data_IF_538511141462
#
_entry.id   IF_538511141462
#
_cell.length_a   1.000
_cell.length_b   1.000
_cell.length_c   1.000
_cell.angle_alpha   90.00
_cell.angle_beta   90.00
_cell.angle_gamma   90.00
#
_symmetry.space_group_name_H-M   'P 1'
#
loop_
_entity.id
_entity.type
_entity.pdbx_description
1 polymer ?
#
# COMPACT_ATOMS: atom_id res chain seq x y z
N UNK A 1 -18.75 -12.97 -4.82
CA UNK A 1 -18.25 -11.40 -4.64
C UNK A 1 -17.21 -11.06 -5.90
N UNK A 2 -17.36 -12.38 -7.03
CA UNK A 2 -16.56 -12.45 -8.41
C UNK A 2 -18.07 -11.52 -8.90
N UNK A 3 -18.56 -12.40 -9.05
CA UNK A 3 -20.03 -11.33 -10.14
C UNK A 3 -19.92 -9.89 -10.36
N UNK A 4 -20.30 -9.34 -9.03
CA UNK A 4 -20.36 -8.05 -8.17
C UNK A 4 -19.16 -7.18 -8.47
N UNK A 5 -18.19 -7.75 -8.51
CA UNK A 5 -16.87 -6.97 -8.65
C UNK A 5 -15.81 -6.94 -9.60
N UNK A 6 -15.92 -8.26 -10.83
CA UNK A 6 -15.99 -8.48 -11.94
C UNK A 6 -15.14 -6.88 -12.62
N UNK A 7 -15.91 -6.50 -12.96
CA UNK A 7 -15.46 -4.77 -13.83
C UNK A 7 -15.03 -3.77 -12.80
N UNK A 8 -15.37 -3.96 -11.47
CA UNK A 8 -14.04 -2.66 -10.91
C UNK A 8 -12.75 -3.52 -10.75
N UNK A 9 -12.56 -5.30 -10.72
CA UNK A 9 -11.38 -5.88 -10.71
C UNK A 9 -10.96 -5.74 -12.26
N UNK A 10 -11.72 -5.58 -12.82
CA UNK A 10 -10.70 -5.50 -14.58
C UNK A 10 -10.22 -3.99 -14.68
N UNK A 11 -11.33 -2.80 -14.61
CA UNK A 11 -10.84 -1.76 -14.43
C UNK A 11 -9.68 -1.46 -13.74
N UNK A 12 -9.04 -2.24 -12.68
CA UNK A 12 -8.39 -1.36 -11.74
C UNK A 12 -7.11 -2.21 -12.08
N UNK A 13 -7.37 -3.56 -12.34
CA UNK A 13 -6.51 -4.32 -13.10
C UNK A 13 -5.69 -3.67 -14.36
N UNK A 14 -6.72 -3.25 -15.17
CA UNK A 14 -6.51 -2.09 -16.56
C UNK A 14 -5.28 -0.80 -16.26
N UNK A 15 -5.75 -0.34 -14.78
CA UNK A 15 -5.21 1.14 -14.37
C UNK A 15 -3.38 0.70 -13.91
N UNK A 16 -3.88 -0.39 -13.22
CA UNK A 16 -2.26 -1.03 -12.87
C UNK A 16 -1.45 -1.13 -13.90
N UNK A 17 -2.00 -1.55 -15.22
CA UNK A 17 -0.98 -1.85 -16.66
C UNK A 17 -0.59 -0.40 -17.05
N UNK A 18 -1.61 0.59 -16.73
CA UNK A 18 -1.11 1.68 -17.23
C UNK A 18 0.18 2.90 -17.65
N UNK A 19 0.52 2.62 -16.34
CA UNK A 19 1.79 3.19 -16.56
C UNK A 19 2.67 2.66 -17.48
N UNK A 20 2.54 1.07 -17.65
CA UNK A 20 3.67 0.46 -18.97
C UNK A 20 3.36 1.27 -20.33
N UNK A 21 1.96 1.64 -20.47
CA UNK A 21 1.73 2.20 -21.93
C UNK A 21 2.11 3.75 -21.92
N UNK A 22 2.61 4.64 -20.92
CA UNK A 22 3.06 5.62 -20.77
C UNK A 22 4.88 5.59 -20.99
N UNK A 23 5.20 4.43 -20.36
CA UNK A 23 6.62 3.88 -20.47
C UNK A 23 6.72 4.10 -21.67
N UNK A 24 5.75 2.69 -22.34
CA UNK A 24 6.17 2.51 -23.68
C UNK A 24 6.28 4.01 -24.95
N UNK A 25 5.96 4.89 -24.84
CA UNK A 25 5.08 5.95 -25.16
C UNK A 25 6.59 7.17 -24.88
N UNK A 26 7.08 6.55 -23.73
CA UNK A 26 8.52 7.90 -23.31
C UNK A 26 9.88 6.97 -23.62
N UNK A 27 10.04 5.89 -24.65
CA UNK A 27 10.76 4.81 -24.32
C UNK A 27 11.77 4.73 -25.03
N UNK A 28 12.10 6.00 -26.33
CA UNK A 28 12.95 6.72 -26.44
C UNK A 28 13.82 7.86 -25.80
N UNK A 29 12.91 8.71 -25.30
CA UNK A 29 13.24 9.35 -23.91
C UNK A 29 13.41 8.73 -22.84
N UNK A 30 14.28 7.66 -22.17
CA UNK A 30 14.36 7.25 -21.26
C UNK A 30 16.33 6.64 -21.28
N UNK A 31 16.68 6.69 -20.40
CA UNK A 31 18.04 6.12 -20.26
C UNK A 31 17.88 4.45 -20.14
N UNK A 32 18.96 3.40 -20.32
CA UNK A 32 18.80 2.03 -20.76
C UNK A 32 18.51 1.68 -19.48
N UNK A 33 18.52 2.60 -17.94
CA UNK A 33 18.77 2.28 -16.20
C UNK A 33 18.29 3.41 -16.18
N UNK A 34 17.39 2.84 -15.36
CA UNK A 34 16.14 3.64 -14.75
C UNK A 34 16.48 3.33 -13.43
N UNK A 35 16.68 4.90 -11.97
CA UNK A 35 16.32 5.00 -10.71
C UNK A 35 15.13 4.53 -10.82
N UNK A 36 15.17 3.27 -9.80
CA UNK A 36 13.97 2.99 -9.43
C UNK A 36 13.63 2.79 -7.62
N UNK A 37 14.69 2.81 -7.01
CA UNK A 37 15.24 3.18 -5.40
C UNK A 37 15.80 4.34 -5.30
N UNK A 38 15.81 5.02 -4.29
CA UNK A 38 15.39 6.37 -4.14
C UNK A 38 15.97 6.43 -2.67
N UNK A 39 17.08 7.18 -1.76
CA UNK A 39 17.32 7.03 -0.15
C UNK A 39 16.75 8.44 0.00
N UNK A 40 17.87 8.75 0.65
CA UNK A 40 17.43 10.79 1.74
C UNK A 40 17.95 11.11 1.12
N UNK A 41 17.36 12.49 1.05
CA UNK A 41 17.54 13.48 0.11
C UNK A 41 17.33 13.35 -1.31
N UNK A 42 16.27 12.37 -1.69
CA UNK A 42 16.08 12.14 -3.15
C UNK A 42 17.37 11.81 -3.88
N UNK A 43 18.25 11.04 -3.08
CA UNK A 43 19.59 10.35 -3.94
C UNK A 43 19.16 8.79 -4.11
N UNK A 44 19.35 8.96 -5.89
CA UNK A 44 18.95 7.36 -6.43
C UNK A 44 20.10 6.41 -5.83
N UNK A 45 19.36 5.02 -5.16
CA UNK A 45 20.52 4.10 -4.96
C UNK A 45 20.26 2.76 -4.85
N UNK A 46 19.23 2.44 -6.16
CA UNK A 46 18.75 1.20 -6.93
C UNK A 46 18.11 1.65 -8.23
N UNK A 47 18.96 0.88 -9.16
CA UNK A 47 18.66 1.14 -10.45
C UNK A 47 18.18 0.00 -10.94
N UNK A 48 17.55 0.09 -12.58
CA UNK A 48 16.71 -1.12 -13.20
C UNK A 48 16.90 -1.42 -14.56
N UNK A 49 17.18 -1.55 -15.07
CA UNK A 49 16.81 -2.12 -17.02
C UNK A 49 15.61 -1.14 -16.62
N UNK A 50 15.64 -0.41 -18.25
CA UNK A 50 14.81 0.20 -18.74
C UNK A 50 13.25 -0.71 -19.23
N UNK A 51 13.84 -2.10 -19.02
CA UNK A 51 12.68 -3.02 -19.97
C UNK A 51 11.68 -3.31 -18.71
N UNK A 52 13.01 -3.80 -17.22
CA UNK A 52 12.26 -3.78 -15.86
C UNK A 52 11.53 -3.11 -15.48
N UNK A 53 11.61 -1.80 -15.70
CA UNK A 53 10.99 -0.02 -14.94
C UNK A 53 9.62 -0.39 -15.77
N UNK A 54 10.07 -0.52 -17.00
CA UNK A 54 8.52 0.26 -18.12
C UNK A 54 7.65 -0.97 -17.69
N UNK A 55 8.10 -2.16 -18.08
CA UNK A 55 7.27 -3.71 -18.24
C UNK A 55 7.28 -4.31 -17.22
N UNK A 56 8.08 -4.33 -16.04
CA UNK A 56 8.34 -6.05 -14.92
C UNK A 56 7.26 -4.91 -13.96
N UNK A 57 7.98 -4.17 -13.42
CA UNK A 57 7.17 -3.40 -12.60
C UNK A 57 5.33 -2.95 -12.78
N UNK A 58 4.84 -2.58 -13.61
CA UNK A 58 3.22 -2.66 -13.64
C UNK A 58 2.74 -4.59 -13.90
N UNK A 59 3.72 -4.86 -14.65
CA UNK A 59 3.20 -6.31 -14.59
C UNK A 59 2.77 -6.96 -13.29
N UNK A 60 4.02 -7.05 -13.00
CA UNK A 60 4.33 -7.29 -11.07
C UNK A 60 2.73 -7.44 -10.33
N UNK A 61 2.81 -5.67 -10.74
CA UNK A 61 1.87 -4.86 -9.65
C UNK A 61 0.54 -5.25 -10.03
N UNK A 62 0.31 -5.75 -11.59
CA UNK A 62 -1.09 -6.16 -11.51
C UNK A 62 -0.91 -7.27 -11.73
N UNK A 63 -0.15 -8.17 -11.46
CA UNK A 63 -0.50 -9.19 -11.22
C UNK A 63 -0.42 -9.75 -9.16
N UNK A 64 -0.13 -8.96 -8.77
CA UNK A 64 -0.50 -8.50 -7.46
C UNK A 64 -1.48 -7.67 -7.11
N UNK A 65 -2.49 -7.17 -7.56
CA UNK A 65 -3.58 -6.62 -7.96
C UNK A 65 -4.41 -7.96 -8.13
N UNK A 66 -4.18 -8.78 -8.54
CA UNK A 66 -5.09 -9.91 -8.98
C UNK A 66 -5.35 -10.89 -7.76
N UNK A 67 -3.66 -10.96 -7.29
CA UNK A 67 -3.39 -12.28 -6.17
C UNK A 67 -4.05 -11.61 -5.01
N UNK A 68 -4.06 -10.36 -4.96
CA UNK A 68 -4.92 -9.89 -3.46
C UNK A 68 -6.03 -9.62 -3.77
N UNK A 69 -6.55 -9.70 -4.75
CA UNK A 69 -8.49 -9.69 -5.56
C UNK A 69 -8.93 -11.41 -4.97
N UNK A 70 -7.67 -12.25 -5.96
CA UNK A 70 -8.09 -13.68 -5.20
C UNK A 70 -8.56 -13.93 -4.04
N UNK A 71 -7.49 -13.73 -3.12
CA UNK A 71 -7.16 -13.59 -1.86
C UNK A 71 -8.22 -13.26 -0.98
N UNK A 72 -8.79 -12.04 -1.18
CA UNK A 72 -10.15 -11.08 -0.65
C UNK A 72 -11.70 -12.05 -1.04
N UNK A 73 -11.79 -12.44 -1.74
CA UNK A 73 -12.69 -13.20 -2.57
C UNK A 73 -12.98 -14.41 -2.20
N UNK A 74 -11.67 -14.94 -2.43
CA UNK A 74 -11.78 -16.61 -1.46
C UNK A 74 -11.37 -16.66 0.11
N UNK A 75 -11.83 -15.24 0.99
CA UNK A 75 -11.67 -15.35 2.33
C UNK A 75 -12.80 -16.19 2.79
N UNK A 76 -12.64 -17.34 3.66
CA UNK A 76 -13.81 -18.27 4.35
C UNK A 76 -15.10 -17.63 5.02
N UNK A 77 -14.42 -16.27 5.77
CA UNK A 77 -14.97 -15.14 6.26
C UNK A 77 -15.09 -14.35 5.36
N UNK A 78 -15.62 -14.08 4.24
CA UNK A 78 -15.61 -12.91 3.26
C UNK A 78 -16.82 -11.99 3.32
N UNK A 79 -17.49 -12.72 4.21
CA UNK A 79 -19.10 -11.90 4.33
C UNK A 79 -18.68 -10.76 5.35
N UNK A 80 -17.64 -10.79 6.20
CA UNK A 80 -17.35 -10.16 7.14
C UNK A 80 -16.63 -8.84 6.24
N UNK A 81 -15.97 -9.02 5.34
CA UNK A 81 -15.03 -8.00 4.35
C UNK A 81 -16.15 -6.93 4.19
N UNK A 82 -16.49 -5.90 4.21
CA UNK A 82 -17.81 -4.66 4.14
C UNK A 82 -17.03 -4.23 2.67
N UNK A 83 -17.86 -3.97 2.00
CA UNK A 83 -18.08 -3.26 0.25
C UNK A 83 -17.15 -1.93 0.37
N UNK A 84 -17.12 -1.30 1.17
CA UNK A 84 -15.88 -0.22 1.51
C UNK A 84 -14.69 -0.87 1.67
N UNK A 85 -14.19 -1.84 2.07
CA UNK A 85 -12.97 -2.43 2.68
C UNK A 85 -12.37 -2.92 1.09
N UNK A 86 -13.69 -3.58 0.39
CA UNK A 86 -13.42 -4.36 -0.59
C UNK A 86 -13.10 -3.10 -1.69
N UNK A 87 -13.66 -2.32 -1.78
CA UNK A 87 -13.01 -1.33 -2.87
C UNK A 87 -11.99 -0.54 -2.31
N UNK A 88 -11.41 -0.25 -1.16
CA UNK A 88 -10.16 0.03 -1.01
C UNK A 88 -9.12 -1.16 -0.96
N UNK A 89 -9.50 -2.39 -0.87
CA UNK A 89 -8.16 -3.35 -1.25
C UNK A 89 -7.88 -3.24 -2.94
N UNK A 90 -9.01 -3.28 -3.64
CA UNK A 90 -9.09 -2.74 -5.25
C UNK A 90 -8.33 -1.95 -5.63
N UNK A 91 -8.47 -0.63 -4.90
CA UNK A 91 -7.81 0.61 -5.72
C UNK A 91 -6.34 1.19 -5.43
N UNK A 92 -5.94 0.59 -4.14
CA UNK A 92 -4.57 0.93 -3.39
C UNK A 92 -3.78 0.33 -4.39
N UNK A 93 -3.48 -0.85 -5.20
CA UNK A 93 -2.42 -0.90 -5.77
C UNK A 93 -2.91 -0.38 -7.27
N UNK A 94 -4.14 -0.29 -7.56
CA UNK A 94 -3.88 0.91 -8.82
C UNK A 94 -3.16 2.35 -8.72
N UNK A 95 -3.82 2.94 -7.79
CA UNK A 95 -3.39 4.33 -7.49
C UNK A 95 -2.05 4.82 -7.45
N UNK A 96 -1.75 3.69 -6.36
CA UNK A 96 0.02 3.32 -5.96
C UNK A 96 0.57 2.96 -7.38
N UNK A 97 0.64 2.15 -7.87
CA UNK A 97 1.25 1.98 -9.43
C UNK A 97 1.71 3.02 -10.48
N UNK A 98 0.33 3.90 -10.76
CA UNK A 98 0.24 4.71 -11.62
C UNK A 98 1.11 6.17 -11.29
N UNK A 99 0.76 6.52 -9.49
CA UNK A 99 1.97 7.77 -8.70
C UNK A 99 3.11 7.03 -9.15
N UNK A 100 3.37 6.16 -8.83
CA UNK A 100 4.84 5.47 -8.26
C UNK A 100 5.97 5.94 -9.67
N UNK A 101 4.77 4.98 -10.42
CA UNK A 101 5.86 4.37 -11.95
C UNK A 101 5.09 5.82 -12.54
N UNK A 102 4.89 6.62 -12.48
CA UNK A 102 5.03 7.96 -13.34
C UNK A 102 5.93 8.86 -12.40
N UNK A 103 5.76 8.78 -11.61
CA UNK A 103 7.01 9.60 -10.78
C UNK A 103 8.23 9.41 -11.13
N UNK A 104 8.98 7.72 -11.50
CA UNK A 104 10.00 7.04 -11.68
C UNK A 104 9.81 7.45 -13.46
N UNK A 105 9.02 7.35 -14.20
CA UNK A 105 9.48 7.85 -15.62
C UNK A 105 9.50 9.37 -15.44
N UNK A 106 8.65 10.50 -15.36
CA UNK A 106 9.06 11.62 -15.00
C UNK A 106 10.43 12.12 -14.66
N UNK A 107 11.18 11.73 -13.61
CA UNK A 107 12.13 11.50 -13.40
C UNK A 107 13.22 10.95 -14.00
N UNK A 108 13.22 9.65 -14.92
CA UNK A 108 13.73 9.26 -16.12
C UNK A 108 14.20 9.50 -17.70
N UNK A 109 12.94 10.72 -17.86
CA UNK A 109 13.00 12.05 -18.84
C UNK A 109 13.48 13.30 -18.50
N UNK A 110 13.86 13.47 -17.31
CA UNK A 110 14.88 14.45 -17.01
C UNK A 110 13.81 15.77 -16.03
N UNK A 111 12.46 15.06 -15.72
CA UNK A 111 11.78 16.40 -14.86
C UNK A 111 11.70 15.54 -13.23
N UNK A 112 12.40 16.66 -12.92
CA UNK A 112 12.88 16.89 -11.15
C UNK A 112 11.52 16.52 -10.90
N UNK A 113 11.65 15.47 -9.61
CA UNK A 113 10.26 14.61 -9.12
C UNK A 113 10.94 14.21 -7.64
N UNK A 114 10.44 14.69 -6.90
CA UNK A 114 11.16 14.87 -5.32
C UNK A 114 10.23 13.24 -4.77
N UNK A 115 10.74 12.25 -5.00
CA UNK A 115 10.12 10.59 -4.67
C UNK A 115 10.07 10.72 -3.66
N UNK A 116 10.73 11.47 -2.38
CA UNK A 116 10.49 11.24 -0.70
C UNK A 116 9.58 11.80 -0.67
N UNK A 117 9.48 13.23 -0.78
CA UNK A 117 8.23 13.56 -1.37
C UNK A 117 6.82 12.80 -1.07
N UNK A 118 6.84 12.49 -2.73
CA UNK A 118 6.00 11.25 -3.19
C UNK A 118 5.31 10.50 -2.55
N UNK A 119 6.70 9.47 -2.01
CA UNK A 119 6.11 8.39 -1.27
C UNK A 119 5.97 8.33 0.55
N UNK A 120 5.95 9.00 0.98
CA UNK A 120 6.09 9.44 2.32
C UNK A 120 4.77 10.25 2.45
N UNK A 121 3.88 11.04 1.32
CA UNK A 121 2.94 11.38 1.21
C UNK A 121 1.55 10.08 0.85
N UNK A 122 2.52 9.81 -0.19
CA UNK A 122 1.46 8.16 -0.66
C UNK A 122 1.75 7.54 0.94
N UNK A 123 2.30 7.22 1.46
CA UNK A 123 2.54 5.97 2.11
C UNK A 123 1.60 6.24 3.57
N UNK A 124 1.67 8.03 3.66
CA UNK A 124 1.20 8.36 4.66
C UNK A 124 -0.54 8.79 4.56
N UNK A 125 -0.94 8.58 3.46
CA UNK A 125 -2.43 8.78 2.85
C UNK A 125 -2.73 7.42 2.58
N UNK A 126 -2.26 6.13 2.25
CA UNK A 126 -2.29 4.96 2.66
C UNK A 126 -2.77 4.51 4.14
N UNK A 127 -1.65 5.21 5.12
CA UNK A 127 -2.00 4.51 6.80
C UNK A 127 -3.35 5.61 7.19
N UNK A 128 -3.52 6.42 6.79
CA UNK A 128 -4.76 7.42 7.15
C UNK A 128 -6.10 6.23 6.72
N UNK A 129 -6.49 6.22 5.37
CA UNK A 129 -6.80 5.80 4.99
C UNK A 129 -7.52 3.90 5.56
N UNK A 130 -6.19 3.28 5.43
CA UNK A 130 -6.34 1.84 6.00
C UNK A 130 -6.85 2.17 7.79
N UNK A 131 -6.44 3.36 8.58
CA UNK A 131 -6.29 3.32 10.04
C UNK A 131 -7.86 3.51 10.04
N UNK A 132 -8.36 4.24 9.48
CA UNK A 132 -10.15 4.94 9.13
C UNK A 132 -11.11 3.75 8.90
N UNK A 133 -10.61 2.43 8.44
CA UNK A 133 -11.23 1.66 7.90
C UNK A 133 -10.89 0.54 9.06
N UNK A 134 -9.72 0.32 9.83
CA UNK A 134 -9.47 -0.39 11.05
C UNK A 134 -10.51 -0.88 11.66
N UNK A 135 -10.82 0.09 12.69
CA UNK A 135 -11.57 -0.10 13.68
C UNK A 135 -13.16 -0.97 12.94
N UNK A 136 -13.48 -0.74 11.48
CA UNK A 136 -14.50 -1.40 11.62
C UNK A 136 -14.93 -2.72 10.44
N UNK A 137 -13.39 -3.57 10.66
CA UNK A 137 -12.86 -4.41 9.83
C UNK A 137 -13.56 -5.39 11.25
N UNK A 138 -14.09 -6.16 10.08
CA UNK A 138 -14.77 -8.09 11.14
C UNK A 138 -13.68 -8.81 10.98
N UNK A 139 -13.60 -9.97 12.01
CA UNK A 139 -12.97 -10.60 11.68
C UNK A 139 -12.89 -11.81 10.67
N UNK A 140 -11.85 -11.57 9.98
CA UNK A 140 -11.37 -12.52 9.10
C UNK A 140 -10.28 -12.92 8.56
N UNK A 141 -9.67 -13.47 7.42
CA UNK A 141 -8.37 -14.20 7.07
C UNK A 141 -7.40 -13.35 6.32
N UNK A 142 -7.89 -12.33 5.78
CA UNK A 142 -7.50 -11.65 4.56
C UNK A 142 -7.00 -10.28 4.81
N UNK A 143 -7.60 -9.24 5.66
CA UNK A 143 -7.60 -7.75 6.05
C UNK A 143 -7.30 -7.51 7.64
N UNK A 144 -6.81 -7.08 7.62
CA UNK A 144 -6.64 -6.26 9.54
C UNK A 144 -5.41 -7.35 10.12
N UNK A 145 -5.16 -6.81 11.13
CA UNK A 145 -4.33 -7.75 12.29
C UNK A 145 -4.62 -9.02 12.23
N UNK A 146 -3.69 -10.07 11.97
CA UNK A 146 -4.13 -11.21 12.09
C UNK A 146 -2.86 -12.34 12.78
N UNK A 147 -3.21 -12.37 14.25
CA UNK A 147 -2.08 -13.03 15.00
C UNK A 147 -2.95 -13.96 15.66
N UNK A 148 -2.58 -14.91 15.75
CA UNK A 148 -3.23 -16.27 16.35
C UNK A 148 -4.24 -15.79 17.56
N UNK A 149 -3.93 -14.96 18.22
CA UNK A 149 -4.74 -14.46 19.59
C UNK A 149 -5.85 -13.77 18.98
N UNK A 150 -5.66 -12.46 17.92
CA UNK A 150 -6.76 -11.63 17.27
C UNK A 150 -7.72 -12.75 16.45
N UNK A 151 -7.52 -13.83 16.33
CA UNK A 151 -8.30 -14.97 15.65
C UNK A 151 -9.43 -15.61 16.27
N UNK A 152 -8.47 -15.76 17.53
CA UNK A 152 -9.38 -16.60 18.10
C UNK A 152 -10.24 -15.90 18.99
N UNK A 153 -9.74 -14.64 19.63
CA UNK A 153 -10.87 -13.85 20.24
C UNK A 153 -11.34 -12.50 19.32
N UNK A 154 -12.99 -12.81 19.23
CA UNK A 154 -13.31 -11.22 18.47
C UNK A 154 -13.30 -10.46 19.17
N UNK A 155 -13.55 -10.47 20.67
CA UNK A 155 -13.10 -9.40 21.43
C UNK A 155 -11.68 -8.35 21.40
N UNK A 156 -10.85 -9.36 21.53
CA UNK A 156 -9.48 -9.07 21.31
C UNK A 156 -9.10 -8.18 19.80
N UNK A 157 -10.20 -9.37 18.69
CA UNK A 157 -10.11 -8.64 17.85
C UNK A 157 -10.62 -7.42 17.46
N UNK A 158 -11.59 -6.71 18.02
CA UNK A 158 -11.87 -5.64 18.07
C UNK A 158 -11.18 -4.13 18.92
N UNK A 159 -10.89 -4.67 19.71
CA UNK A 159 -10.07 -3.58 20.62
C UNK A 159 -8.51 -3.61 20.22
N UNK A 160 -8.38 -4.81 19.46
CA UNK A 160 -6.71 -4.46 18.94
C UNK A 160 -6.92 -3.57 17.65
N UNK A 161 -7.98 -4.02 16.68
CA UNK A 161 -8.44 -2.94 15.55
C UNK A 161 -9.03 -1.87 16.16
N UNK A 162 -9.51 -1.37 16.67
CA UNK A 162 -9.82 -0.02 17.51
C UNK A 162 -8.61 0.93 17.80
N UNK A 163 -7.39 0.21 18.61
CA UNK A 163 -5.96 0.87 18.93
C UNK A 163 -5.41 1.38 17.77
N UNK A 164 -5.24 0.06 16.61
CA UNK A 164 -4.65 0.09 15.41
C UNK A 164 -4.55 1.14 14.18
N UNK A 165 -6.32 1.54 14.30
CA UNK A 165 -7.14 2.43 13.50
C UNK A 165 -6.60 3.95 13.93
N UNK A 166 -6.39 4.18 15.32
CA UNK A 166 -5.71 5.60 15.94
C UNK A 166 -4.17 5.36 15.43
N UNK A 167 -3.47 4.31 15.96
CA UNK A 167 -2.13 4.01 15.52
C UNK A 167 -1.46 4.33 14.26
N UNK A 168 -2.34 4.19 13.09
CA UNK A 168 -1.92 4.31 12.06
C UNK A 168 -2.93 5.18 11.53
N UNK A 169 -3.66 5.76 11.64
CA UNK A 169 -4.02 7.25 11.54
C UNK A 169 -2.80 8.71 11.78
N UNK A 170 -2.61 8.57 13.57
CA UNK A 170 -1.64 9.23 13.47
C UNK A 170 -0.46 9.08 12.65
N UNK A 171 0.01 7.70 13.14
CA UNK A 171 1.40 7.84 11.94
C UNK A 171 1.29 7.89 10.39
N UNK A 172 -0.27 7.94 9.83
CA UNK A 172 -0.16 8.59 8.45
C UNK A 172 0.08 9.75 8.31
N UNK A 173 -0.52 10.45 9.37
CA UNK A 173 -0.53 12.04 9.42
C UNK A 173 1.16 12.67 9.81
N UNK A 174 2.10 11.31 10.45
CA UNK A 174 3.17 12.19 10.48
C UNK A 174 4.20 11.73 9.78
N UNK A 175 3.38 10.83 8.53
CA UNK A 175 4.20 10.75 7.03
C UNK A 175 3.99 11.93 6.15
N UNK A 176 2.97 12.16 6.02
CA UNK A 176 2.51 13.20 5.56
C UNK A 176 3.34 14.38 6.05
N UNK A 177 3.50 14.97 6.99
CA UNK A 177 4.57 15.86 7.63
C UNK A 177 6.00 15.73 7.15
N UNK A 178 6.55 14.27 7.56
CA UNK A 178 7.40 13.84 7.27
C UNK A 178 8.22 13.76 5.30
N UNK A 179 6.41 14.07 4.45
CA UNK A 179 6.94 14.49 3.45
C UNK A 179 7.34 15.60 3.19
N UNK A 180 7.41 16.63 3.61
CA UNK A 180 8.38 18.23 4.12
C UNK A 180 9.28 18.17 4.59
N UNK A 181 9.38 17.42 5.92
CA UNK A 181 10.60 17.22 6.42
C UNK A 181 11.95 16.31 6.29
N UNK A 182 11.22 14.94 5.47
CA UNK A 182 12.62 14.37 4.85
C UNK A 182 13.60 13.59 5.98
N UNK A 183 12.47 13.40 7.34
CA UNK A 183 13.45 12.66 8.46
C UNK A 183 13.42 11.38 8.28
N UNK A 184 14.78 10.46 8.05
CA UNK A 184 14.62 8.77 7.72
C UNK A 184 13.81 8.33 8.94
N UNK A 185 14.12 8.80 10.39
CA UNK A 185 14.15 8.31 11.89
C UNK A 185 12.32 8.43 11.80
N UNK A 186 11.65 8.95 11.06
CA UNK A 186 10.31 9.53 11.42
C UNK A 186 9.35 7.98 11.01
N UNK A 187 10.23 7.81 9.44
CA UNK A 187 9.54 6.68 8.62
C UNK A 187 9.32 5.07 9.64
N UNK A 188 11.31 5.14 10.04
CA UNK A 188 11.31 4.06 11.51
C UNK A 188 10.21 4.17 12.56
N UNK A 189 10.45 4.81 12.93
CA UNK A 189 9.37 5.18 14.54
C UNK A 189 7.89 4.73 13.73
N UNK A 190 7.64 5.55 12.67
CA UNK A 190 6.14 5.03 12.71
C UNK A 190 6.06 3.57 12.49
N UNK A 191 7.16 2.60 11.42
CA UNK A 191 6.47 1.72 11.23
C UNK A 191 6.26 0.73 12.21
N UNK A 192 7.69 1.15 13.24
CA UNK A 192 7.86 0.31 14.48
C UNK A 192 6.56 0.57 15.00
N UNK A 193 5.94 1.83 15.67
CA UNK A 193 4.98 2.17 15.74
C UNK A 193 3.58 1.73 15.32
N UNK A 194 3.49 1.19 13.91
CA UNK A 194 2.48 0.67 13.23
C UNK A 194 2.21 -0.65 13.70
N UNK A 195 3.59 -1.13 14.18
CA UNK A 195 3.34 -2.72 13.93
C UNK A 195 3.35 -3.34 15.67
N UNK A 196 4.25 -2.53 16.08
CA UNK A 196 4.49 -2.94 17.55
C UNK A 196 3.36 -2.85 18.81
N UNK A 197 2.55 -1.48 18.40
CA UNK A 197 2.19 -1.10 19.38
C UNK A 197 0.42 -2.09 19.01
N UNK A 198 0.08 -2.10 18.34
CA UNK A 198 -0.98 -3.23 18.35
C UNK A 198 -0.75 -4.70 18.45
N UNK A 199 0.37 -5.33 17.57
CA UNK A 199 0.78 -6.82 18.53
C UNK A 199 0.93 -6.44 19.67
N UNK A 200 1.69 -5.65 20.35
CA UNK A 200 1.88 -5.63 21.68
C UNK A 200 0.33 -6.08 22.92
N UNK A 201 -0.35 -4.88 22.51
CA UNK A 201 -1.94 -5.17 22.76
C UNK A 201 -2.86 -6.52 22.59
N UNK A 202 -2.47 -6.74 20.91
CA UNK A 202 -3.02 -7.99 20.95
C UNK A 202 -2.68 -9.09 21.75
N UNK A 203 -1.46 -9.42 22.07
CA UNK A 203 -0.51 -10.41 23.29
C UNK A 203 -0.27 -9.99 24.49
N UNK A 204 -0.78 -9.09 25.00
CA UNK A 204 -1.18 -8.71 26.43
C UNK A 204 -2.53 -9.22 26.97
N UNK A 205 -3.43 -9.37 26.62
CA UNK A 205 -4.62 -9.93 27.03
C UNK A 205 -4.53 -11.62 26.78
N UNK A 206 -3.63 -12.21 26.20
CA UNK A 206 -3.41 -13.61 26.41
C UNK A 206 -3.16 -14.20 27.56
N UNK A 207 -2.52 -13.31 28.60
CA UNK A 207 -1.85 -13.87 29.82
C UNK A 207 -3.04 -13.49 31.04
N UNK A 208 -3.92 -13.00 30.79
CA UNK A 208 -5.05 -13.07 31.84
C UNK A 208 -6.08 -13.75 31.72
#
# INVERSE_FOLDING_TARGET
MWKKYKTTLILTTLISLFPMVIGLLLWNRMPDTIATHFGTNNVPNGWSSKTMAVIGIPLFLAALQIFTAVLTFSDPKRQNIGPKMIRLVLWIIPVTSLIVCCSIYANAVGIAVDIGFVSNGIVGLLFILIGNYMPKCKQNYTTGIKVPWTLHSQENWNRTHRLAGWVWIIGGVAMIVNSFLQLEWILFLTIAALVLIPIGRASCRERV
#
